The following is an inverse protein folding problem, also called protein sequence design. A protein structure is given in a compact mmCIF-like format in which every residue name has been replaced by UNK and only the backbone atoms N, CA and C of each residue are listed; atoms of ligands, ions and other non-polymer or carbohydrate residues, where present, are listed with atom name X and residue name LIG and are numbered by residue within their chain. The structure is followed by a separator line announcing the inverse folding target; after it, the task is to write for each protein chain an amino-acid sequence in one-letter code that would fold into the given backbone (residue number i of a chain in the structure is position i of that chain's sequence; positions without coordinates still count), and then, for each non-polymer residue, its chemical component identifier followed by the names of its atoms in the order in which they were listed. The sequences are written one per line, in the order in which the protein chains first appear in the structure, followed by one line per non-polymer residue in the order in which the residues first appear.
data_IF_119248401287
#
_entry.id   IF_119248401287
#
_cell.length_a   1.000
_cell.length_b   1.000
_cell.length_c   1.000
_cell.angle_alpha   90.00
_cell.angle_beta   90.00
_cell.angle_gamma   90.00
#
_symmetry.space_group_name_H-M   'P 1'
#
loop_
_entity.id
_entity.type
_entity.pdbx_description
1 polymer ?
#
# COMPACT_ATOMS: atom_id res chain seq x y z
N UNK A 1 -3.21 -0.38 8.19
CA UNK A 1 -2.46 0.16 6.99
C UNK A 1 -1.53 -0.49 6.35
N UNK A 2 -1.05 -0.08 5.37
CA UNK A 2 -0.06 -0.73 4.65
C UNK A 2 1.10 0.63 3.94
N UNK A 3 1.97 0.31 3.58
CA UNK A 3 3.52 1.01 3.24
C UNK A 3 3.26 0.15 1.76
N UNK A 4 3.55 0.81 1.10
CA UNK A 4 3.70 0.13 -0.76
C UNK A 4 4.40 1.33 -1.43
N UNK A 5 5.33 0.91 -2.36
CA UNK A 5 6.31 1.57 -2.89
C UNK A 5 6.27 0.95 -4.61
N UNK A 6 6.57 1.95 -4.97
CA UNK A 6 6.61 1.65 -6.63
C UNK A 6 8.05 1.68 -7.12
N UNK A 7 8.31 1.08 -7.94
CA UNK A 7 9.79 1.13 -8.53
C UNK A 7 9.62 1.29 -10.13
N UNK A 8 10.24 2.40 -11.15
CA UNK A 8 9.63 2.31 -12.46
C UNK A 8 11.04 2.68 -13.55
N UNK A 9 11.26 1.67 -14.15
CA UNK A 9 12.52 2.12 -15.26
C UNK A 9 11.91 1.39 -16.88
N UNK A 10 12.08 2.53 -17.61
CA UNK A 10 11.15 2.91 -18.64
C UNK A 10 9.51 2.61 -18.99
N UNK A 11 9.14 1.95 -19.42
CA UNK A 11 8.09 1.49 -19.66
C UNK A 11 7.38 0.30 -18.73
N UNK A 12 8.73 -0.32 -17.74
CA UNK A 12 8.73 -1.31 -16.70
C UNK A 12 8.05 -0.64 -15.24
N UNK A 13 7.64 -1.44 -14.62
CA UNK A 13 7.61 -0.67 -13.15
C UNK A 13 7.06 -2.20 -12.31
N UNK A 14 7.48 -2.14 -11.30
CA UNK A 14 7.09 -2.79 -10.04
C UNK A 14 6.65 -2.38 -9.12
N UNK A 15 5.31 -2.70 -8.14
CA UNK A 15 4.95 -2.65 -7.22
C UNK A 15 5.28 -3.55 -5.76
N UNK A 16 5.74 -2.46 -5.03
CA UNK A 16 6.05 -3.26 -3.55
C UNK A 16 4.92 -2.84 -2.51
N UNK A 17 5.16 -3.91 -1.91
CA UNK A 17 4.25 -4.12 -0.69
C UNK A 17 4.98 -3.87 0.40
N UNK A 18 4.66 -3.57 1.53
CA UNK A 18 5.45 -3.28 2.81
C UNK A 18 7.16 -3.18 3.08
N UNK A 19 7.18 -2.24 2.25
CA UNK A 19 8.19 -1.53 1.76
C UNK A 19 9.04 -1.69 3.63
N UNK A 20 10.18 -1.69 2.96
CA UNK A 20 11.71 -1.43 4.45
C UNK A 20 12.16 0.00 3.85
N UNK A 21 12.81 0.71 5.00
CA UNK A 21 12.82 1.80 5.12
C UNK A 21 13.76 2.04 3.97
N UNK A 22 15.20 1.43 4.02
CA UNK A 22 16.09 1.39 2.80
C UNK A 22 15.06 1.33 1.43
N UNK A 23 13.97 0.51 1.15
CA UNK A 23 13.09 0.52 -0.17
C UNK A 23 12.64 1.75 -0.18
N UNK A 24 12.28 2.51 0.64
CA UNK A 24 11.22 3.99 0.56
C UNK A 24 12.06 4.96 -0.07
N UNK A 25 13.22 4.77 0.60
CA UNK A 25 14.49 6.14 -0.05
C UNK A 25 14.85 5.74 -1.66
N UNK A 26 14.78 4.44 -1.65
CA UNK A 26 15.58 3.86 -3.29
C UNK A 26 13.96 4.17 -4.28
N UNK A 27 12.83 3.81 -3.65
CA UNK A 27 11.81 4.04 -4.48
C UNK A 27 11.41 5.30 -5.58
N UNK A 28 11.02 4.95 -6.04
CA UNK A 28 10.22 6.32 -7.06
C UNK A 28 8.75 6.74 -6.97
N UNK A 29 7.99 6.30 -6.21
CA UNK A 29 7.09 6.44 -5.28
C UNK A 29 6.90 5.42 -4.51
N UNK A 30 6.19 6.23 -3.15
CA UNK A 30 5.46 5.79 -2.07
C UNK A 30 4.40 6.33 -1.23
N UNK A 31 3.54 5.42 -1.18
CA UNK A 31 2.20 5.76 -0.71
C UNK A 31 2.09 4.49 0.39
N UNK A 32 0.83 5.39 1.41
CA UNK A 32 0.56 5.30 2.73
C UNK A 32 -0.70 4.78 2.67
N UNK A 33 -1.60 3.49 2.90
CA UNK A 33 -3.18 3.48 3.14
C UNK A 33 -3.32 2.80 3.99
N UNK A 34 -4.37 3.65 4.52
CA UNK A 34 -4.88 2.98 5.78
C UNK A 34 -6.75 2.87 5.82
N UNK A 35 -7.17 2.01 6.57
CA UNK A 35 -8.79 1.85 5.99
C UNK A 35 -9.43 0.64 6.69
N UNK A 36 -10.58 0.73 6.54
CA UNK A 36 -11.38 -0.86 7.14
C UNK A 36 -11.53 -1.73 5.83
N UNK A 37 -12.48 -2.80 6.16
CA UNK A 37 -12.72 -3.90 5.72
C UNK A 37 -13.31 -2.91 4.41
N UNK A 38 -14.15 -1.83 4.39
CA UNK A 38 -15.49 -1.35 3.55
C UNK A 38 -14.67 -0.20 2.90
N UNK A 39 -13.50 0.44 3.17
CA UNK A 39 -12.78 1.47 2.44
C UNK A 39 -11.82 2.03 3.21
N UNK A 40 -11.25 3.09 2.30
CA UNK A 40 -9.88 3.71 2.38
C UNK A 40 -10.89 5.19 3.13
N UNK A 41 -9.93 5.49 4.49
CA UNK A 41 -9.76 5.73 5.53
C UNK A 41 -9.16 7.29 5.48
N UNK A 42 -7.46 7.12 4.40
CA UNK A 42 -6.49 7.45 4.55
C UNK A 42 -5.71 7.13 3.79
N UNK A 43 -4.88 8.56 2.78
CA UNK A 43 -4.15 7.91 1.86
C UNK A 43 -3.14 9.04 1.86
N UNK A 44 -1.79 8.50 1.41
CA UNK A 44 -0.92 9.84 1.49
C UNK A 44 0.14 8.92 0.51
N UNK A 45 0.45 9.62 -0.35
CA UNK A 45 1.26 9.25 -1.33
C UNK A 45 2.63 10.61 -1.71
N UNK A 46 3.66 10.11 -2.09
CA UNK A 46 4.44 11.18 -2.15
C UNK A 46 5.30 10.59 -3.62
N UNK A 47 5.25 11.54 -4.79
CA UNK A 47 5.78 10.68 -6.09
C UNK A 47 7.27 11.93 -6.47
N UNK A 48 8.00 10.68 -6.66
CA UNK A 48 9.41 11.55 -6.70
C UNK A 48 9.67 11.33 -8.14
N UNK A 49 9.01 10.84 -8.89
CA UNK A 49 9.05 10.81 -10.77
C UNK A 49 7.75 11.42 -11.94
N UNK A 50 7.86 11.59 -12.92
CA UNK A 50 7.21 12.00 -13.90
C UNK A 50 6.90 10.57 -14.14
N UNK A 51 5.26 10.19 -14.86
CA UNK A 51 4.85 8.94 -15.70
C UNK A 51 5.00 8.06 -14.86
N UNK A 52 3.86 8.29 -13.59
CA UNK A 52 2.86 7.31 -13.23
C UNK A 52 1.78 7.85 -13.74
N UNK A 53 1.22 6.56 -14.31
CA UNK A 53 -0.58 6.27 -14.97
C UNK A 53 -1.34 6.19 -14.15
N UNK A 54 -2.66 6.95 -14.63
CA UNK A 54 -3.91 6.08 -13.49
C UNK A 54 -3.64 4.27 -13.54
N UNK A 55 -3.67 3.92 -14.34
CA UNK A 55 -3.30 2.41 -14.56
C UNK A 55 -2.51 1.85 -13.61
N UNK A 56 -1.28 2.33 -13.74
CA UNK A 56 -0.42 2.23 -12.97
C UNK A 56 -0.96 2.32 -11.60
N UNK A 57 -1.92 3.72 -11.31
CA UNK A 57 -1.84 3.59 -10.00
C UNK A 57 -2.93 2.83 -9.17
N UNK A 58 -3.96 2.32 -10.28
CA UNK A 58 -4.91 1.42 -10.16
C UNK A 58 -4.87 0.29 -9.42
N UNK A 59 -3.60 -0.19 -10.25
CA UNK A 59 -2.80 -1.76 -10.03
C UNK A 59 -2.29 -1.59 -8.57
N UNK A 60 -1.55 -0.37 -8.15
CA UNK A 60 -1.00 0.13 -6.50
C UNK A 60 -1.96 -0.47 -6.27
N UNK A 61 -3.01 0.39 -5.97
CA UNK A 61 -3.79 0.58 -4.88
C UNK A 61 -4.58 -0.57 -5.08
N UNK A 62 -4.58 -1.47 -5.78
CA UNK A 62 -5.81 -2.75 -5.89
C UNK A 62 -4.42 -3.76 -4.79
N UNK A 63 -3.27 -3.58 -5.25
CA UNK A 63 -2.49 -4.75 -4.58
C UNK A 63 -1.81 -3.98 -2.82
N UNK A 64 -2.39 -2.78 -2.59
CA UNK A 64 -2.23 -1.94 -1.43
C UNK A 64 -3.69 -2.47 -0.30
N UNK A 65 -4.70 -2.55 -0.91
CA UNK A 65 -6.35 -2.85 -0.74
C UNK A 65 -6.22 -4.40 -0.08
N UNK A 66 -5.71 -5.55 -1.35
CA UNK A 66 -5.26 -6.95 -0.47
C UNK A 66 -4.36 -6.95 0.69
N UNK A 67 -3.38 -6.38 0.36
CA UNK A 67 -2.43 -6.06 1.54
C UNK A 67 -2.77 -5.74 2.76
N UNK A 68 -3.77 -4.90 2.59
CA UNK A 68 -4.58 -4.28 3.84
C UNK A 68 -5.49 -4.76 4.63
N UNK A 69 -6.16 -5.78 3.63
CA UNK A 69 -7.03 -6.93 4.29
C UNK A 69 -6.85 -8.00 4.49
N UNK A 70 -5.51 -8.91 4.20
CA UNK A 70 -4.36 -9.35 4.77
C UNK A 70 -4.33 -9.28 6.73
N UNK A 71 -3.74 -7.94 6.52
CA UNK A 71 -2.75 -7.77 8.04
C UNK A 71 -4.52 -7.38 8.53
N UNK A 72 -5.85 -6.90 7.80
CA UNK A 72 -6.44 -6.75 9.65
C UNK A 72 -7.57 -7.70 9.40
N UNK A 73 -7.09 -9.08 8.99
CA UNK A 73 -7.30 -10.33 9.05
C UNK A 73 -6.57 -11.13 10.33
N UNK A 74 -5.55 -10.60 10.53
CA UNK A 74 -4.47 -11.36 11.22
C UNK A 74 -4.59 -10.44 12.52
N UNK A 75 -4.78 -9.07 12.31
CA UNK A 75 -5.54 -8.32 13.57
C UNK A 75 -7.24 -9.42 14.24
N UNK A 76 -7.66 -9.31 13.20
CA UNK A 76 -8.84 -9.72 13.69
C UNK A 76 -8.81 -10.98 14.48
N UNK A 77 -7.78 -12.14 14.22
CA UNK A 77 -7.16 -13.28 14.99
C UNK A 77 -6.62 -12.76 16.17
N UNK A 78 -5.73 -12.26 16.39
CA UNK A 78 -5.30 -11.96 17.69
C UNK A 78 -6.42 -11.17 18.65
N UNK A 79 -7.23 -10.53 18.27
CA UNK A 79 -8.19 -9.42 19.54
C UNK A 79 -9.50 -11.17 19.05
N UNK A 80 -9.66 -11.76 20.49
CA UNK A 80 -10.53 -12.39 21.12
C UNK A 80 -11.17 -10.90 21.24
N UNK A 81 -13.04 -10.96 21.29
CA UNK A 81 -13.84 -10.24 21.78
C UNK A 81 -13.99 -9.90 23.33
N UNK A 82 -13.91 -9.03 24.09
CA UNK A 82 -14.35 -9.62 25.62
C UNK A 82 -15.44 -9.79 25.67
N UNK A 83 -16.32 -10.91 25.65
CA UNK A 83 -17.83 -11.23 26.24
C UNK A 83 -17.77 -10.51 27.35
N UNK A 84 -18.84 -9.45 27.19
CA UNK A 84 -19.11 -8.48 28.40
C UNK A 84 -20.44 -9.43 28.83
#
# INVERSE_FOLDING_TARGET
GIAMGLIKEGERFAVLSDILGDEDHLGDMDFKVAGTANGVTSLQMDIKIDGITEEIMGIALAQAKDGRLHILGEMAHAISPRMC
#
